data_IF_883051305450
#
_entry.id   IF_883051305450
#
_cell.length_a   1.000
_cell.length_b   1.000
_cell.length_c   1.000
_cell.angle_alpha   90.00
_cell.angle_beta   90.00
_cell.angle_gamma   90.00
#
_symmetry.space_group_name_H-M   'P 1'
#
loop_
_entity.id
_entity.type
_entity.pdbx_description
1 polymer ?
#
# COMPACT_ATOMS: atom_id res chain seq x y z
N UNK A 1 8.45 11.40 -18.11
CA UNK A 1 9.29 11.54 -19.20
C UNK A 1 8.73 10.75 -20.60
N UNK A 2 7.86 9.40 -20.32
CA UNK A 2 7.27 9.35 -21.94
C UNK A 2 6.68 10.76 -22.53
N UNK A 3 5.60 11.14 -22.43
CA UNK A 3 4.82 12.25 -22.48
C UNK A 3 6.32 13.36 -23.11
N UNK A 4 7.15 14.12 -22.32
CA UNK A 4 8.72 14.97 -22.77
C UNK A 4 8.87 14.16 -24.18
N UNK A 5 9.65 12.78 -24.17
CA UNK A 5 9.83 12.27 -25.36
C UNK A 5 9.33 12.09 -26.68
N UNK A 6 7.68 11.65 -26.17
CA UNK A 6 6.70 12.16 -27.58
C UNK A 6 6.31 13.46 -28.07
N UNK A 7 6.78 14.80 -27.26
CA UNK A 7 6.66 15.71 -27.38
C UNK A 7 7.59 15.92 -28.22
N UNK A 8 9.10 15.96 -27.95
CA UNK A 8 10.35 15.82 -28.72
C UNK A 8 10.13 15.28 -30.29
N UNK A 9 9.47 13.70 -30.23
CA UNK A 9 9.33 12.87 -31.33
C UNK A 9 8.48 14.20 -32.52
N UNK A 10 7.52 14.50 -31.69
CA UNK A 10 6.31 15.51 -32.28
C UNK A 10 6.53 16.74 -32.57
N UNK A 11 7.97 16.95 -32.53
CA UNK A 11 8.55 18.32 -32.42
C UNK A 11 8.25 19.78 -31.83
N UNK A 12 7.70 19.15 -30.58
CA UNK A 12 6.76 20.18 -29.88
C UNK A 12 7.69 21.14 -28.87
N UNK A 13 8.82 20.01 -28.84
CA UNK A 13 9.82 20.50 -27.63
C UNK A 13 11.11 19.96 -27.91
N UNK A 14 12.55 21.07 -28.03
CA UNK A 14 13.68 21.02 -28.49
C UNK A 14 14.59 20.27 -27.63
N UNK A 15 15.42 19.40 -28.50
CA UNK A 15 16.17 18.67 -27.90
C UNK A 15 17.31 19.03 -26.62
N UNK A 16 17.37 20.31 -26.55
CA UNK A 16 17.47 21.28 -25.44
C UNK A 16 16.78 21.30 -24.14
N UNK A 17 15.65 21.14 -24.23
CA UNK A 17 14.63 21.32 -23.42
C UNK A 17 14.67 20.00 -22.58
N UNK A 18 14.80 18.47 -23.51
CA UNK A 18 14.73 17.32 -22.97
C UNK A 18 15.90 17.11 -22.46
N UNK A 19 17.33 17.48 -23.10
CA UNK A 19 18.28 17.21 -22.16
C UNK A 19 18.22 17.82 -21.02
N UNK A 20 17.73 19.21 -20.96
CA UNK A 20 18.15 20.08 -19.18
C UNK A 20 16.82 19.36 -18.33
N UNK A 21 16.16 18.68 -19.36
CA UNK A 21 14.52 18.02 -17.86
C UNK A 21 15.20 16.89 -17.67
N UNK A 22 16.20 15.91 -17.99
CA UNK A 22 16.89 14.64 -18.18
C UNK A 22 17.51 15.03 -16.73
N UNK A 23 18.77 15.89 -17.26
CA UNK A 23 19.40 16.55 -16.19
C UNK A 23 18.88 17.04 -14.93
N UNK A 24 17.95 17.25 -14.53
CA UNK A 24 17.53 17.90 -13.93
C UNK A 24 16.90 16.30 -12.83
N UNK A 25 17.31 15.26 -13.27
CA UNK A 25 16.37 14.09 -12.38
C UNK A 25 17.97 13.57 -11.74
N UNK A 26 17.31 12.63 -10.58
CA UNK A 26 16.11 11.69 -10.67
C UNK A 26 15.25 12.61 -9.13
N UNK A 27 15.77 13.68 -8.94
CA UNK A 27 14.80 14.00 -7.73
C UNK A 27 14.65 15.83 -7.59
N UNK A 28 13.62 16.22 -6.73
CA UNK A 28 13.85 17.88 -6.34
C UNK A 28 14.42 18.20 -5.12
N UNK A 29 15.29 18.57 -4.96
CA UNK A 29 15.66 18.71 -3.25
C UNK A 29 14.91 20.01 -2.82
N UNK A 30 13.79 19.85 -1.88
CA UNK A 30 13.53 21.01 -1.04
C UNK A 30 14.00 20.95 0.61
N UNK A 31 15.52 20.72 0.77
CA UNK A 31 16.22 21.05 1.72
C UNK A 31 15.80 20.08 2.83
N UNK A 32 14.89 19.83 3.23
CA UNK A 32 14.51 19.16 4.13
C UNK A 32 13.98 17.88 3.55
N UNK A 33 13.39 17.68 2.23
CA UNK A 33 12.93 16.33 1.59
C UNK A 33 13.38 16.48 -0.07
N UNK A 34 13.56 15.44 -0.40
CA UNK A 34 13.98 15.07 -1.97
C UNK A 34 12.71 14.19 -2.44
N UNK A 35 12.11 15.08 -3.19
CA UNK A 35 11.53 14.42 -4.27
C UNK A 35 11.63 13.30 -5.13
N UNK A 36 11.07 12.44 -5.16
CA UNK A 36 11.79 11.55 -6.19
C UNK A 36 10.54 11.36 -7.68
N UNK A 37 10.67 12.38 -8.12
CA UNK A 37 9.92 12.25 -9.66
C UNK A 37 10.16 11.71 -10.38
N UNK A 38 10.78 10.86 -10.19
CA UNK A 38 10.87 9.27 -11.24
C UNK A 38 10.43 8.52 -11.19
N UNK A 39 9.54 7.97 -9.87
CA UNK A 39 9.21 6.79 -9.23
C UNK A 39 8.49 6.20 -10.08
N UNK A 40 7.56 6.99 -10.73
CA UNK A 40 6.28 6.21 -10.94
C UNK A 40 6.89 5.61 -12.49
N UNK A 41 7.94 6.38 -13.17
CA UNK A 41 8.72 5.33 -14.26
C UNK A 41 8.99 4.07 -13.55
N UNK A 42 10.16 4.52 -13.02
CA UNK A 42 11.01 2.83 -12.28
C UNK A 42 9.77 1.96 -11.45
N UNK A 43 9.09 2.57 -10.96
CA UNK A 43 8.37 1.34 -9.75
C UNK A 43 6.72 1.06 -10.84
N UNK A 44 5.81 1.59 -11.81
CA UNK A 44 5.41 1.35 -12.04
C UNK A 44 3.96 2.11 -10.23
N UNK A 45 4.35 2.83 -9.89
CA UNK A 45 3.60 3.37 -8.83
C UNK A 45 4.11 4.58 -8.41
N UNK A 46 2.65 5.70 -8.52
CA UNK A 46 3.42 6.91 -8.18
C UNK A 46 3.91 7.42 -6.38
N UNK A 47 4.32 8.22 -6.67
CA UNK A 47 4.95 8.70 -5.34
C UNK A 47 3.76 8.76 -3.97
N UNK A 48 4.89 7.90 -2.94
CA UNK A 48 3.46 7.75 -1.41
C UNK A 48 4.50 8.74 -0.27
N UNK A 49 3.30 9.54 0.19
CA UNK A 49 3.88 10.71 1.32
C UNK A 49 3.30 10.01 3.04
N UNK A 50 4.57 8.86 3.48
CA UNK A 50 4.59 8.94 4.79
C UNK A 50 3.82 10.23 5.24
N UNK A 51 3.19 10.68 5.89
CA UNK A 51 2.39 12.11 6.87
C UNK A 51 2.86 11.83 8.57
N UNK A 52 3.05 10.94 8.82
CA UNK A 52 3.63 10.59 10.36
C UNK A 52 5.08 11.43 10.32
N UNK A 53 4.68 12.02 11.42
CA UNK A 53 6.38 13.05 11.92
C UNK A 53 6.04 14.27 11.35
N UNK A 54 5.51 14.41 9.99
CA UNK A 54 5.56 15.25 8.93
C UNK A 54 4.97 16.60 9.53
N UNK A 55 4.91 17.81 9.47
CA UNK A 55 4.19 19.21 9.63
C UNK A 55 3.30 19.48 8.11
N UNK A 56 1.92 20.09 8.55
CA UNK A 56 0.96 20.63 7.12
C UNK A 56 2.06 20.96 6.51
N UNK A 57 2.83 22.04 6.82
CA UNK A 57 3.97 23.28 5.45
C UNK A 57 4.71 21.67 5.09
N UNK A 58 5.55 20.96 5.45
CA UNK A 58 6.23 20.27 4.98
C UNK A 58 5.42 19.38 3.49
N UNK A 59 3.98 18.70 4.11
CA UNK A 59 2.96 17.96 3.19
C UNK A 59 2.39 19.06 2.27
N UNK A 60 2.27 20.45 2.42
CA UNK A 60 1.79 20.43 1.48
C UNK A 60 2.92 21.59 0.15
N UNK A 61 4.63 21.54 0.76
CA UNK A 61 5.25 21.96 -0.29
C UNK A 61 5.43 20.84 -0.64
N UNK A 62 5.77 19.12 -0.61
CA UNK A 62 5.83 17.98 -1.16
C UNK A 62 4.66 18.32 -1.98
N UNK A 63 3.43 18.39 -1.93
CA UNK A 63 2.20 18.01 -2.77
C UNK A 63 2.13 19.21 -3.86
N UNK A 64 2.79 20.16 -3.54
CA UNK A 64 3.10 21.18 -4.32
C UNK A 64 3.93 20.72 -5.68
N UNK A 65 5.24 20.24 -5.37
CA UNK A 65 6.06 19.94 -6.24
C UNK A 65 5.85 18.22 -7.46
N UNK A 66 4.90 17.35 -6.51
CA UNK A 66 4.36 16.30 -7.31
C UNK A 66 3.87 16.55 -8.97
N UNK A 67 4.37 15.73 -9.29
CA UNK A 67 3.48 15.83 -10.98
C UNK A 67 1.94 15.66 -11.04
N UNK A 68 1.02 16.96 -11.66
CA UNK A 68 -0.03 16.82 -11.42
C UNK A 68 -1.03 15.79 -12.09
N UNK A 69 -0.23 15.03 -13.02
CA UNK A 69 -0.86 13.96 -14.14
C UNK A 69 -1.01 12.47 -13.29
N UNK A 70 -0.36 12.96 -11.58
CA UNK A 70 0.09 11.43 -11.33
C UNK A 70 -1.04 11.45 -10.44
N UNK A 71 -1.47 10.28 -10.04
CA UNK A 71 -1.95 9.63 -8.55
C UNK A 71 -1.01 9.74 -6.80
N UNK A 72 -1.59 10.03 -6.34
CA UNK A 72 -0.89 10.35 -4.83
C UNK A 72 -1.60 9.86 -3.70
N UNK A 73 -0.78 8.82 -3.13
CA UNK A 73 -1.17 8.08 -2.05
C UNK A 73 -0.66 9.02 -0.63
N UNK A 74 -1.13 9.31 0.21
CA UNK A 74 -0.69 9.89 1.57
C UNK A 74 -1.12 8.99 2.68
N UNK A 75 -0.02 8.41 3.37
CA UNK A 75 -0.33 7.20 4.65
C UNK A 75 0.14 7.70 5.74
N UNK A 76 -0.87 7.32 7.12
CA UNK A 76 -0.94 7.70 8.28
C UNK A 76 -1.08 8.92 8.58
N UNK A 77 -2.30 9.26 8.07
CA UNK A 77 -3.16 10.62 8.21
C UNK A 77 -3.76 10.46 9.57
N UNK A 78 -4.63 12.02 9.38
CA UNK A 78 -5.32 12.32 10.19
C UNK A 78 -6.77 13.02 9.48
N UNK A 79 -7.97 13.23 10.42
CA UNK A 79 -8.83 14.27 9.69
C UNK A 79 -8.18 15.76 9.47
N UNK A 80 -7.64 16.04 10.12
CA UNK A 80 -7.19 17.66 10.34
C UNK A 80 -5.93 17.60 9.06
N UNK A 81 -5.02 16.80 8.74
CA UNK A 81 -4.58 16.37 7.35
C UNK A 81 -4.92 16.54 6.24
N UNK A 82 -5.91 16.01 6.26
CA UNK A 82 -7.35 15.64 5.07
C UNK A 82 -8.02 16.96 5.28
N UNK A 83 -8.80 17.82 6.09
CA UNK A 83 -9.16 19.10 5.91
C UNK A 83 -8.53 20.02 5.70
N UNK A 84 -7.23 20.17 5.32
CA UNK A 84 -5.74 20.63 4.81
C UNK A 84 -5.34 20.33 3.34
N UNK A 85 -5.36 19.10 3.26
CA UNK A 85 -5.20 18.36 1.97
C UNK A 85 -6.92 18.66 1.26
N UNK A 86 -7.88 18.68 1.63
CA UNK A 86 -9.18 18.71 0.81
C UNK A 86 -8.85 20.33 0.24
N UNK A 87 -8.12 21.08 0.48
CA UNK A 87 -8.55 22.65 0.51
C UNK A 87 -7.65 22.81 -0.77
N UNK A 88 -6.72 21.91 -0.95
CA UNK A 88 -5.91 22.27 -1.66
C UNK A 88 -6.17 21.39 -3.11
N UNK A 89 -6.94 20.34 -2.58
CA UNK A 89 -7.10 19.44 -4.02
C UNK A 89 -8.80 19.10 -3.43
N UNK A 90 -9.43 19.18 -4.73
CA UNK A 90 -10.99 19.05 -4.16
C UNK A 90 -11.13 17.52 -4.66
N UNK A 91 -10.12 16.95 -5.33
CA UNK A 91 -10.65 15.57 -6.11
C UNK A 91 -9.90 14.34 -4.76
N UNK A 92 -9.50 15.09 -3.82
CA UNK A 92 -8.95 14.12 -2.58
C UNK A 92 -9.83 13.30 -1.64
N UNK A 93 -9.63 11.89 -1.45
CA UNK A 93 -10.64 11.36 -0.69
C UNK A 93 -9.74 10.77 0.12
N UNK A 94 -10.73 10.47 1.29
CA UNK A 94 -10.12 10.28 2.82
C UNK A 94 -10.30 8.82 3.12
N UNK A 95 -9.97 8.10 3.62
CA UNK A 95 -10.19 6.69 3.99
C UNK A 95 -10.16 7.28 5.25
N UNK A 96 -11.05 6.91 6.56
CA UNK A 96 -10.53 6.93 7.67
C UNK A 96 -10.14 5.52 8.56
N UNK A 97 -10.75 4.69 8.21
CA UNK A 97 -9.92 3.36 8.79
C UNK A 97 -8.82 3.59 7.93
N UNK A 98 -8.21 3.35 6.83
CA UNK A 98 -6.91 3.16 6.54
C UNK A 98 -6.00 4.19 7.02
N UNK A 99 -6.51 5.36 7.49
CA UNK A 99 -5.97 6.50 7.72
C UNK A 99 -5.09 6.98 6.50
N UNK A 100 -5.60 6.99 5.26
CA UNK A 100 -5.12 7.83 3.84
C UNK A 100 -5.98 8.26 2.97
N UNK A 101 -4.74 9.23 2.57
CA UNK A 101 -5.44 10.14 1.29
C UNK A 101 -5.15 9.97 0.14
N UNK A 102 -6.16 9.24 -1.04
CA UNK A 102 -5.80 9.00 -2.45
C UNK A 102 -6.34 10.89 -3.16
N UNK A 103 -5.21 10.93 -3.95
CA UNK A 103 -5.56 12.71 -4.92
C UNK A 103 -5.09 11.10 -6.59
N UNK A 104 -6.65 11.02 -6.34
CA UNK A 104 -6.92 10.09 -8.50
C UNK A 104 -6.70 10.42 -8.94
N UNK A 105 -5.89 10.95 -10.10
CA UNK A 105 -5.96 11.51 -11.32
C UNK A 105 -6.46 11.03 -12.70
N UNK A 106 -6.03 9.50 -12.48
CA UNK A 106 -6.56 8.59 -13.65
C UNK A 106 -6.56 6.87 -12.98
N UNK A 107 -7.40 6.68 -13.11
CA UNK A 107 -7.92 4.83 -13.16
C UNK A 107 -6.73 3.89 -13.44
N UNK A 108 -5.94 3.47 -12.93
CA UNK A 108 -4.63 2.11 -13.33
C UNK A 108 -5.20 1.48 -14.31
N UNK A 109 -4.70 1.03 -15.45
CA UNK A 109 -5.09 -0.52 -15.50
C UNK A 109 -5.69 -1.50 -14.86
N UNK A 110 -6.49 -2.20 -15.19
CA UNK A 110 -7.09 -3.04 -14.33
C UNK A 110 -6.28 -4.31 -14.51
N UNK A 111 -6.23 -5.16 -13.53
CA UNK A 111 -4.87 -6.47 -13.35
C UNK A 111 -6.06 -7.22 -13.58
N UNK A 112 -5.68 -9.03 -13.97
CA UNK A 112 -6.39 -9.91 -14.42
C UNK A 112 -6.73 -10.61 -13.03
N UNK A 113 -5.68 -10.54 -12.10
CA UNK A 113 -5.80 -11.50 -10.52
C UNK A 113 -6.06 -10.60 -9.56
N UNK A 114 -6.56 -11.61 -8.45
CA UNK A 114 -7.85 -10.93 -7.26
C UNK A 114 -6.67 -10.90 -6.21
N UNK A 115 -6.48 -9.94 -5.14
CA UNK A 115 -5.24 -10.17 -3.99
C UNK A 115 -6.84 -9.99 -2.71
N UNK A 116 -6.56 -11.32 -2.35
CA UNK A 116 -7.94 -11.60 -0.99
C UNK A 116 -6.88 -11.29 0.37
N UNK A 117 -7.64 -10.17 1.00
CA UNK A 117 -7.00 -9.85 2.37
C UNK A 117 -7.90 -10.38 3.27
N UNK A 118 -7.29 -10.63 4.54
CA UNK A 118 -7.70 -11.58 5.59
C UNK A 118 -7.12 -10.76 6.65
N UNK A 119 -8.59 -10.55 7.77
CA UNK A 119 -7.88 -9.95 9.57
C UNK A 119 -8.34 -11.45 10.26
N UNK A 120 -7.38 -11.53 10.91
CA UNK A 120 -7.83 -12.10 12.45
C UNK A 120 -8.33 -11.28 13.18
N UNK A 121 -8.77 -10.28 13.51
CA UNK A 121 -9.93 -9.49 14.15
C UNK A 121 -10.03 -8.29 13.55
N UNK A 122 -11.10 -7.72 14.53
CA UNK A 122 -11.41 -6.33 13.59
C UNK A 122 -10.44 -5.11 14.30
N UNK A 123 -9.63 -5.28 15.30
CA UNK A 123 -9.36 -4.39 15.30
C UNK A 123 -7.95 -4.27 14.37
N UNK A 124 -7.55 -5.72 13.23
CA UNK A 124 -6.54 -4.92 12.31
C UNK A 124 -7.47 -4.57 11.59
N UNK A 125 -8.54 -4.14 11.53
CA UNK A 125 -8.93 -3.20 9.85
C UNK A 125 -8.48 -2.47 9.46
N UNK A 126 -7.41 -1.43 10.41
CA UNK A 126 -7.26 -0.40 10.02
C UNK A 126 -6.15 -0.31 9.01
N UNK A 127 -4.93 -1.72 9.34
CA UNK A 127 -3.84 -2.22 8.31
C UNK A 127 -4.43 -2.69 7.21
N UNK A 128 -5.23 -3.44 7.56
CA UNK A 128 -6.10 -3.76 6.66
C UNK A 128 -6.61 -3.14 4.94
N UNK A 129 -7.15 -1.92 5.47
CA UNK A 129 -7.74 -1.46 4.55
C UNK A 129 -6.71 -0.21 4.37
N UNK A 130 -5.88 -0.22 4.85
CA UNK A 130 -4.31 0.50 3.86
C UNK A 130 -3.66 -0.19 2.94
N UNK A 131 -3.67 -1.71 3.51
CA UNK A 131 -3.43 -2.69 2.34
C UNK A 131 -4.81 -2.69 1.05
N UNK A 132 -5.42 -2.30 1.06
CA UNK A 132 -6.71 -2.47 0.37
C UNK A 132 -6.45 -0.86 -0.67
N UNK A 133 -6.17 -0.30 -0.20
CA UNK A 133 -6.43 1.27 -0.75
C UNK A 133 -4.80 1.44 -1.59
N UNK A 134 -4.17 0.48 -1.12
CA UNK A 134 -2.69 0.65 -1.54
C UNK A 134 -2.74 -0.69 -2.54
N UNK A 135 -3.03 -1.58 -2.96
CA UNK A 135 -4.07 -2.35 -3.74
C UNK A 135 -4.53 -1.96 -4.91
N UNK A 136 -5.38 -1.94 -4.77
CA UNK A 136 -6.58 -0.82 -5.50
C UNK A 136 -6.06 0.46 -6.14
N UNK A 137 -5.11 1.19 -5.99
CA UNK A 137 -4.57 1.92 -6.56
C UNK A 137 -3.56 1.74 -7.57
N UNK A 138 -2.87 0.37 -7.19
CA UNK A 138 -2.14 -0.17 -8.04
C UNK A 138 -3.08 -0.84 -9.20
N UNK A 139 -4.08 -0.61 -9.31
CA UNK A 139 -5.48 -1.23 -10.39
C UNK A 139 -5.69 -2.88 -10.28
N UNK A 140 -5.04 -3.36 -8.88
CA UNK A 140 -6.05 -4.69 -8.27
C UNK A 140 -7.35 -4.47 -8.21
N UNK A 141 -7.97 -6.41 -8.13
CA UNK A 141 -9.06 -6.19 -7.95
C UNK A 141 -9.15 -7.37 -6.39
N UNK A 142 -9.26 -6.22 -5.26
CA UNK A 142 -9.62 -6.46 -4.09
C UNK A 142 -10.69 -7.65 -3.80
N UNK A 143 -10.55 -8.66 -3.21
CA UNK A 143 -11.38 -8.88 -1.82
C UNK A 143 -11.05 -9.12 -0.51
N UNK A 144 -12.09 -8.79 0.41
CA UNK A 144 -11.81 -8.61 1.79
C UNK A 144 -12.75 -9.07 2.52
N UNK A 145 -12.18 -10.36 3.72
CA UNK A 145 -12.90 -10.71 4.75
C UNK A 145 -12.35 -10.49 5.96
N UNK A 146 -12.96 -9.99 6.97
CA UNK A 146 -12.42 -9.29 8.09
C UNK A 146 -12.54 -10.37 9.41
N UNK A 147 -12.09 -10.59 10.38
CA UNK A 147 -12.55 -11.04 11.90
C UNK A 147 -12.60 -12.83 11.42
N UNK A 148 -11.89 -13.34 10.33
CA UNK A 148 -11.42 -15.02 10.67
C UNK A 148 -10.39 -15.21 11.50
N UNK A 149 -10.13 -14.92 12.54
CA UNK A 149 -8.96 -15.61 13.47
C UNK A 149 -9.29 -16.78 13.99
N UNK A 150 -8.06 -17.29 14.65
CA UNK A 150 -8.00 -18.70 14.75
C UNK A 150 -8.98 -19.10 16.15
N UNK A 151 -9.38 -18.26 16.80
CA UNK A 151 -10.03 -18.36 17.55
C UNK A 151 -11.54 -18.96 17.59
N UNK A 152 -11.43 -18.48 16.15
CA UNK A 152 -12.94 -19.21 15.48
C UNK A 152 -12.69 -20.22 14.20
N UNK A 153 -11.96 -20.81 14.04
CA UNK A 153 -11.26 -21.29 12.98
C UNK A 153 -11.94 -21.70 11.91
N UNK A 154 -13.42 -22.24 12.44
CA UNK A 154 -14.36 -22.53 11.52
C UNK A 154 -14.93 -21.35 10.85
N UNK A 155 -15.13 -20.07 11.22
CA UNK A 155 -15.07 -18.91 9.92
C UNK A 155 -13.93 -18.83 8.96
N UNK A 156 -12.92 -19.17 9.24
CA UNK A 156 -11.76 -19.34 8.08
C UNK A 156 -12.13 -20.97 7.66
N UNK A 157 -12.55 -21.61 7.29
CA UNK A 157 -13.04 -22.54 6.68
C UNK A 157 -14.08 -22.30 5.59
N UNK A 158 -15.34 -21.42 6.41
CA UNK A 158 -16.15 -21.09 5.61
C UNK A 158 -16.03 -20.36 4.07
N UNK A 159 -14.75 -19.41 4.05
CA UNK A 159 -14.14 -18.78 2.65
C UNK A 159 -13.20 -19.72 2.48
N UNK A 160 -13.25 -20.73 2.63
CA UNK A 160 -12.06 -21.47 1.83
C UNK A 160 -12.18 -21.45 0.60
N UNK A 161 -13.15 -21.39 0.04
CA UNK A 161 -13.19 -20.94 -1.77
C UNK A 161 -12.55 -19.69 -2.09
N UNK A 162 -12.94 -18.94 -1.33
CA UNK A 162 -11.96 -17.57 -1.65
C UNK A 162 -10.35 -17.59 -1.57
N UNK A 163 -9.60 -18.71 -1.07
CA UNK A 163 -8.46 -18.56 -0.57
C UNK A 163 -7.97 -19.24 -1.72
N UNK A 164 -8.59 -20.49 -2.19
CA UNK A 164 -8.40 -21.37 -3.35
C UNK A 164 -8.49 -20.65 -4.43
N UNK A 165 -9.14 -19.18 -4.85
CA UNK A 165 -9.24 -18.87 -6.31
C UNK A 165 -8.19 -17.60 -6.00
N UNK A 166 -8.07 -16.76 -5.03
CA UNK A 166 -7.16 -15.75 -4.77
C UNK A 166 -5.90 -16.30 -5.79
N UNK A 167 -4.88 -14.75 -5.93
CA UNK A 167 -4.13 -15.02 -6.93
C UNK A 167 -2.57 -14.68 -5.60
N UNK A 168 -2.72 -13.93 -5.11
CA UNK A 168 -2.22 -13.49 -3.57
C UNK A 168 -3.19 -13.09 -2.48
N UNK A 169 -2.69 -13.46 -1.39
CA UNK A 169 -3.18 -13.59 -0.21
C UNK A 169 -2.56 -12.61 0.60
N UNK A 170 -3.42 -11.71 1.44
CA UNK A 170 -2.64 -11.11 2.65
C UNK A 170 -3.51 -10.93 3.88
N UNK A 171 -2.53 -11.80 4.88
CA UNK A 171 -2.85 -12.08 6.02
C UNK A 171 -2.70 -11.24 7.55
N UNK A 172 -3.06 -10.26 7.70
CA UNK A 172 -3.13 -9.53 8.89
C UNK A 172 -3.53 -9.82 10.19
N UNK A 173 -2.84 -9.79 11.60
CA UNK A 173 -2.74 -10.66 12.70
C UNK A 173 -1.97 -10.07 13.67
N UNK A 174 -2.84 -9.96 14.71
CA UNK A 174 -2.33 -9.19 15.89
C UNK A 174 -2.11 -10.44 16.74
N UNK A 175 -1.79 -10.35 18.36
CA UNK A 175 -1.91 -11.31 19.25
C UNK A 175 -0.49 -12.10 19.16
N UNK A 176 -0.79 -13.47 18.54
CA UNK A 176 0.19 -14.62 18.45
C UNK A 176 0.69 -14.68 16.73
N UNK A 177 -0.46 -14.09 15.62
CA UNK A 177 -0.22 -14.33 14.39
C UNK A 177 -0.19 -15.57 13.74
N UNK A 178 -0.93 -16.47 14.48
CA UNK A 178 -0.82 -18.23 13.95
C UNK A 178 -2.24 -18.10 12.68
N UNK A 179 -3.01 -17.25 12.27
CA UNK A 179 -3.52 -17.07 11.19
C UNK A 179 -3.10 -17.38 9.56
N UNK A 180 -1.79 -16.58 9.53
CA UNK A 180 -0.64 -16.41 8.49
C UNK A 180 -0.69 -18.34 8.60
N UNK A 181 -0.03 -18.63 9.18
CA UNK A 181 0.81 -20.08 9.64
C UNK A 181 -0.22 -20.96 8.85
N UNK A 182 -2.01 -20.84 9.13
CA UNK A 182 -3.16 -21.72 8.40
C UNK A 182 -2.84 -21.45 7.07
N UNK A 183 -3.55 -20.25 6.95
CA UNK A 183 -3.27 -19.76 5.78
C UNK A 183 -2.68 -20.13 4.79
N UNK A 184 -1.23 -20.19 5.10
CA UNK A 184 -0.40 -20.59 4.50
C UNK A 184 -0.54 -22.34 4.36
N UNK A 185 -0.57 -23.24 5.11
CA UNK A 185 -0.96 -24.33 4.94
C UNK A 185 -1.70 -24.65 4.20
N UNK A 186 -2.64 -23.79 3.91
CA UNK A 186 -4.50 -24.24 3.02
C UNK A 186 -4.39 -23.65 1.56
N UNK A 187 -3.21 -22.42 1.07
CA UNK A 187 -3.07 -21.58 0.11
C UNK A 187 -2.35 -22.09 -1.17
N UNK A 188 -2.37 -22.74 -2.49
CA UNK A 188 -1.06 -22.91 -3.17
C UNK A 188 -0.68 -21.49 -3.87
N UNK A 189 -0.74 -20.49 -3.13
CA UNK A 189 -0.69 -19.21 -3.90
C UNK A 189 -0.53 -18.44 -2.75
N UNK A 190 0.87 -17.56 -2.99
CA UNK A 190 1.77 -16.59 -2.53
C UNK A 190 0.89 -16.04 -1.18
N UNK A 191 1.45 -15.97 0.26
CA UNK A 191 0.97 -15.61 1.49
C UNK A 191 2.00 -14.66 1.47
N UNK A 192 1.31 -13.14 2.37
CA UNK A 192 1.91 -12.25 2.96
C UNK A 192 1.80 -11.69 3.92
N UNK A 193 2.15 -12.22 4.68
CA UNK A 193 1.75 -11.67 6.47
C UNK A 193 1.94 -11.07 7.14
N UNK A 194 1.14 -9.56 7.57
CA UNK A 194 1.38 -8.44 8.17
C UNK A 194 1.26 -8.86 9.81
N UNK A 195 2.24 -8.45 10.61
CA UNK A 195 1.86 -8.58 12.29
C UNK A 195 1.57 -7.20 12.35
N UNK A 196 0.73 -7.42 13.04
CA UNK A 196 -0.20 -5.70 13.86
C UNK A 196 0.45 -5.64 15.04
N UNK A 197 0.57 -4.69 15.25
CA UNK A 197 0.95 -3.77 17.04
C UNK A 197 -0.45 -4.50 17.91
N UNK A 198 -1.67 -4.75 17.62
CA UNK A 198 -2.96 -5.44 18.57
C UNK A 198 -2.32 -6.06 19.12
N UNK A 199 -2.21 -5.95 20.49
CA UNK A 199 -2.26 -6.81 21.52
C UNK A 199 -2.02 -6.54 23.05
N UNK A 200 -1.64 -7.39 23.48
CA UNK A 200 -1.27 -6.89 24.81
C UNK A 200 -0.04 -7.69 25.66
N UNK A 201 0.39 -7.39 26.99
CA UNK A 201 1.44 -7.97 27.62
C UNK A 201 2.50 -8.73 26.69
N UNK A 202 2.63 -9.68 26.34
CA UNK A 202 4.03 -10.56 25.77
C UNK A 202 3.82 -10.68 24.23
N UNK A 203 2.48 -9.84 23.82
CA UNK A 203 2.89 -9.41 22.32
C UNK A 203 3.71 -8.56 21.94
N UNK A 204 4.62 -7.40 23.05
CA UNK A 204 5.44 -6.22 22.33
C UNK A 204 4.85 -5.64 21.61
N UNK A 205 3.93 -4.87 21.58
CA UNK A 205 3.82 -4.42 20.03
C UNK A 205 3.74 -4.91 18.85
N UNK A 206 3.69 -6.04 18.34
CA UNK A 206 3.14 -6.91 17.78
C UNK A 206 4.70 -7.60 17.19
N UNK A 207 5.71 -7.62 18.22
CA UNK A 207 7.14 -8.48 18.05
C UNK A 207 6.74 -10.05 17.87
N UNK A 208 5.88 -10.31 19.25
CA UNK A 208 5.19 -12.05 18.60
C UNK A 208 4.56 -12.05 17.95
N UNK A 209 3.40 -11.86 17.14
CA UNK A 209 3.05 -12.00 15.93
C UNK A 209 4.43 -11.65 14.42
N UNK A 210 4.93 -10.99 14.62
CA UNK A 210 6.04 -10.86 13.72
C UNK A 210 7.09 -11.77 13.96
N UNK A 211 7.75 -12.66 15.34
CA UNK A 211 7.99 -13.88 15.17
C UNK A 211 7.94 -15.08 15.04
N UNK A 212 6.30 -14.98 14.69
CA UNK A 212 5.53 -16.17 14.97
C UNK A 212 5.57 -16.63 13.02
N UNK A 213 5.38 -15.46 12.31
CA UNK A 213 5.10 -15.23 11.00
C UNK A 213 6.35 -15.07 10.49
N UNK A 214 7.91 -15.14 11.09
CA UNK A 214 8.71 -15.07 10.29
C UNK A 214 9.16 -16.39 10.66
N UNK A 215 9.10 -17.49 11.91
CA UNK A 215 9.53 -18.88 11.65
C UNK A 215 8.07 -19.64 11.47
N UNK A 216 7.22 -18.89 10.30
CA UNK A 216 6.43 -19.89 9.98
C UNK A 216 6.58 -21.08 9.15
N UNK A 217 6.31 -22.34 9.34
CA UNK A 217 6.75 -23.84 8.72
C UNK A 217 5.78 -23.91 7.27
N UNK A 218 4.80 -23.06 7.18
CA UNK A 218 4.28 -23.40 6.05
C UNK A 218 4.74 -22.61 4.69
N UNK A 219 5.37 -23.05 3.63
CA UNK A 219 5.79 -22.39 2.54
C UNK A 219 5.28 -21.47 1.57
N UNK A 220 5.90 -20.86 1.30
CA UNK A 220 5.08 -19.68 0.51
C UNK A 220 5.00 -18.28 1.32
N UNK A 221 4.77 -18.26 2.64
CA UNK A 221 4.60 -17.23 3.33
C UNK A 221 6.02 -16.25 3.24
N UNK A 222 5.31 -14.77 3.27
CA UNK A 222 6.15 -13.99 3.35
C UNK A 222 6.17 -13.07 4.22
N UNK A 223 6.83 -12.34 4.81
CA UNK A 223 6.14 -11.14 5.97
C UNK A 223 6.93 -9.94 5.33
N UNK A 224 6.00 -9.14 5.83
CA UNK A 224 6.70 -7.63 6.04
C UNK A 224 6.48 -7.21 7.58
N UNK A 225 6.87 -6.18 7.67
CA UNK A 225 7.20 -4.97 8.82
C UNK A 225 5.94 -4.90 9.40
N UNK A 226 5.72 -4.92 11.25
CA UNK A 226 4.44 -4.50 12.07
C UNK A 226 3.81 -3.22 11.39
N UNK A 227 2.20 -3.41 11.29
CA UNK A 227 1.68 -2.32 10.66
C UNK A 227 2.21 -2.08 9.03
N UNK A 228 2.53 -2.31 8.48
CA UNK A 228 3.19 -2.11 6.94
C UNK A 228 1.67 -2.88 6.16
N UNK A 229 0.65 -2.30 5.74
CA UNK A 229 -0.46 -2.37 5.02
C UNK A 229 0.07 -1.94 4.04
N UNK A 230 0.96 -0.48 3.56
CA UNK A 230 1.03 -0.61 2.29
C UNK A 230 2.18 -1.29 1.57
N UNK A 231 3.10 -1.54 2.43
CA UNK A 231 4.31 -2.74 2.10
C UNK A 231 3.34 -3.90 1.46
N UNK A 232 2.59 -4.28 2.64
CA UNK A 232 1.86 -5.51 2.17
C UNK A 232 1.06 -5.26 0.39
N UNK A 233 0.25 -4.46 0.40
CA UNK A 233 -0.67 -4.25 -0.68
C UNK A 233 0.08 -3.93 -2.22
N UNK A 234 1.45 -3.22 -1.63
CA UNK A 234 2.60 -2.61 -2.60
C UNK A 234 3.13 -4.24 -3.45
N UNK A 235 3.58 -5.01 -2.08
CA UNK A 235 3.86 -5.97 -2.69
C UNK A 235 3.04 -7.31 -3.56
N UNK A 236 1.72 -7.30 -2.88
CA UNK A 236 1.29 -8.16 -3.47
C UNK A 236 0.73 -7.55 -5.38
N UNK A 237 0.71 -6.70 -4.93
CA UNK A 237 0.26 -5.60 -6.16
C UNK A 237 0.94 -5.64 -7.57
N UNK A 238 2.40 -5.89 -7.12
CA UNK A 238 4.14 -6.53 -7.81
C UNK A 238 3.63 -7.90 -8.58
N UNK A 239 3.05 -8.79 -7.57
CA UNK A 239 3.31 -10.00 -7.82
C UNK A 239 2.08 -10.80 -8.59
N UNK A 240 0.51 -10.17 -8.29
CA UNK A 240 -0.69 -10.18 -9.00
C UNK A 240 -0.31 -9.37 -10.64
N UNK A 241 -0.27 -11.03 -11.44
CA UNK A 241 -0.47 -10.42 -12.53
C UNK A 241 -1.58 -10.72 -13.55
#
# INVERSE_FOLDING_TARGET
>A
MKKLLQDYKAGKVSLAIVLQKLKSLPYEDLGFAKIDTHREVRKGFPETIFCQGKTMSQISQILKKLPKDQNILLTKVNKNVYASVKKLYDDATYNESAKTIVIQRYRPKQKKGTILILTAGTSDIPVAEEAVVTAELMGNKVEKVYDVGVAGVHRLFDIKEKIFHANVIIVIAGMEGALASIVGGLASKPVIAVPTSVGYGASFQGIAPLLTMLNCCAEGVVVVNIDNGFGAGYFASLINR
#
